data_IF_176553518613
#
_entry.id   IF_176553518613
#
_cell.length_a   1.000
_cell.length_b   1.000
_cell.length_c   1.000
_cell.angle_alpha   90.00
_cell.angle_beta   90.00
_cell.angle_gamma   90.00
#
_symmetry.space_group_name_H-M   'P 1'
#
loop_
_entity.id
_entity.type
_entity.pdbx_description
1 polymer ?
#
# COMPACT_ATOMS: atom_id res chain seq x y z
N UNK A 1 -8.18 -29.89 10.88
CA UNK A 1 -7.82 -28.76 11.24
C UNK A 1 -9.29 -28.58 10.56
N UNK A 2 -9.79 -26.82 11.15
CA UNK A 2 -11.15 -26.63 10.85
C UNK A 2 -10.91 -25.43 9.62
N UNK A 3 -12.09 -26.18 9.18
CA UNK A 3 -12.03 -25.38 7.67
C UNK A 3 -13.34 -24.36 8.01
N UNK A 4 -12.41 -23.08 7.27
CA UNK A 4 -13.58 -21.90 7.69
C UNK A 4 -14.12 -21.59 6.27
N UNK A 5 -15.82 -20.88 6.27
CA UNK A 5 -16.42 -20.79 4.54
C UNK A 5 -17.17 -19.30 5.12
N UNK A 6 -16.95 -18.83 4.39
CA UNK A 6 -18.03 -17.86 4.49
C UNK A 6 -19.37 -18.19 4.19
N UNK A 7 -19.97 -16.70 4.80
CA UNK A 7 -21.39 -16.81 5.10
C UNK A 7 -22.02 -17.71 6.29
N UNK A 8 -21.02 -18.27 6.97
CA UNK A 8 -20.82 -18.71 8.36
C UNK A 8 -20.39 -17.94 9.58
N UNK A 9 -21.35 -18.35 10.54
CA UNK A 9 -20.55 -17.74 11.84
C UNK A 9 -20.36 -18.78 12.57
N UNK A 10 -18.81 -17.97 13.59
CA UNK A 10 -18.01 -18.51 14.14
C UNK A 10 -17.61 -18.44 15.57
N UNK A 11 -17.29 -19.22 16.44
CA UNK A 11 -16.94 -19.03 17.85
C UNK A 11 -15.42 -18.17 17.71
N UNK A 12 -15.10 -16.64 17.48
CA UNK A 12 -13.80 -16.11 18.16
C UNK A 12 -13.48 -15.74 19.45
N UNK A 13 -12.03 -16.07 20.07
CA UNK A 13 -11.82 -15.72 21.40
C UNK A 13 -10.56 -14.82 21.10
N UNK A 14 -10.58 -13.30 21.53
CA UNK A 14 -9.66 -12.70 21.56
C UNK A 14 -9.72 -11.67 22.67
N UNK A 15 -8.85 -12.04 23.68
CA UNK A 15 -8.03 -11.67 24.79
C UNK A 15 -8.97 -11.89 25.98
N UNK A 16 -9.51 -12.79 25.54
CA UNK A 16 -10.24 -13.76 26.30
C UNK A 16 -11.93 -13.35 27.07
N UNK A 17 -12.04 -12.73 25.66
CA UNK A 17 -13.85 -11.92 25.35
C UNK A 17 -13.86 -13.41 23.68
N UNK A 18 -15.42 -13.62 24.55
CA UNK A 18 -15.62 -15.04 23.22
C UNK A 18 -16.96 -14.30 22.48
N UNK A 19 -16.42 -13.98 21.56
CA UNK A 19 -17.74 -13.40 20.57
C UNK A 19 -18.05 -14.54 19.21
N UNK A 20 -19.10 -14.18 18.54
CA UNK A 20 -19.40 -14.76 17.53
C UNK A 20 -19.30 -13.85 16.34
N UNK A 21 -18.79 -14.25 15.01
CA UNK A 21 -18.30 -13.70 14.28
C UNK A 21 -18.97 -14.23 12.72
N UNK A 22 -19.64 -12.92 12.08
CA UNK A 22 -20.32 -13.79 10.64
C UNK A 22 -18.64 -14.01 9.75
N UNK A 23 -18.60 -14.90 8.97
CA UNK A 23 -17.42 -14.86 8.08
C UNK A 23 -17.58 -14.17 6.74
N UNK A 24 -17.37 -13.07 6.20
CA UNK A 24 -17.44 -12.32 4.75
C UNK A 24 -16.51 -13.40 3.46
N UNK A 25 -15.02 -12.97 4.07
CA UNK A 25 -14.63 -13.73 3.10
C UNK A 25 -12.78 -13.56 3.88
N UNK A 26 -12.37 -14.49 3.07
CA UNK A 26 -10.83 -14.39 3.54
C UNK A 26 -9.63 -13.38 2.74
N UNK A 27 -9.11 -12.84 3.73
CA UNK A 27 -7.66 -12.25 2.88
C UNK A 27 -6.67 -13.07 2.39
N UNK A 28 -6.23 -13.96 3.57
CA UNK A 28 -5.15 -14.91 3.40
C UNK A 28 -5.79 -16.37 3.75
N UNK A 29 -4.68 -17.31 3.64
CA UNK A 29 -5.35 -18.83 4.60
C UNK A 29 -5.08 -18.39 5.78
N UNK A 30 -4.70 -17.46 6.71
CA UNK A 30 -4.94 -17.45 8.26
C UNK A 30 -5.55 -15.98 8.27
N UNK A 31 -6.16 -15.28 7.61
CA UNK A 31 -6.59 -13.66 7.82
C UNK A 31 -7.93 -14.08 7.41
N UNK A 32 -9.04 -13.71 7.96
CA UNK A 32 -10.74 -13.78 7.43
C UNK A 32 -11.31 -12.19 7.65
N UNK A 33 -11.86 -11.96 7.54
CA UNK A 33 -12.77 -10.76 7.61
C UNK A 33 -14.14 -11.07 7.89
N UNK A 34 -14.23 -10.20 8.92
CA UNK A 34 -15.85 -10.69 9.62
C UNK A 34 -16.48 -9.43 9.99
N UNK A 35 -17.70 -9.82 10.69
CA UNK A 35 -18.74 -8.97 11.40
C UNK A 35 -18.98 -9.66 12.53
N UNK A 36 -19.32 -8.84 13.71
CA UNK A 36 -19.67 -9.28 15.47
C UNK A 36 -21.37 -9.89 15.05
N UNK A 37 -21.46 -10.36 15.91
CA UNK A 37 -22.56 -11.33 15.80
C UNK A 37 -23.48 -11.43 17.30
N UNK A 38 -24.63 -10.42 17.48
CA UNK A 38 -24.93 -10.20 18.68
C UNK A 38 -26.92 -10.71 18.35
N UNK A 39 -26.85 -11.20 19.98
CA UNK A 39 -28.15 -11.88 19.77
C UNK A 39 -29.16 -10.79 20.61
N UNK A 40 -28.68 -9.46 20.69
CA UNK A 40 -29.70 -8.52 21.04
C UNK A 40 -29.38 -7.48 19.88
N UNK A 41 -30.65 -6.63 19.95
CA UNK A 41 -30.86 -5.39 19.22
C UNK A 41 -29.90 -4.52 19.50
N UNK A 42 -28.31 -4.15 18.79
CA UNK A 42 -27.53 -2.68 19.42
C UNK A 42 -27.93 -2.08 18.25
N UNK A 43 -27.28 -0.92 18.93
CA UNK A 43 -27.64 0.78 18.21
C UNK A 43 -26.86 0.59 17.08
N UNK A 44 -27.72 0.45 15.86
CA UNK A 44 -27.31 0.90 14.43
C UNK A 44 -27.03 -0.70 13.84
N UNK A 45 -27.59 -1.95 14.69
CA UNK A 45 -27.14 -3.04 14.21
C UNK A 45 -29.00 -3.24 13.25
N UNK A 46 -28.36 -4.45 11.85
CA UNK A 46 -29.46 -4.84 11.10
C UNK A 46 -29.65 -6.45 11.93
N UNK A 47 -30.59 -6.32 11.42
CA UNK A 47 -31.44 -8.04 12.01
C UNK A 47 -30.75 -8.81 10.70
N UNK A 48 -30.33 -9.92 10.93
CA UNK A 48 -30.33 -10.89 10.14
C UNK A 48 -31.31 -12.13 10.04
N UNK A 49 -32.48 -11.96 9.12
CA UNK A 49 -33.58 -13.15 9.54
C UNK A 49 -33.16 -14.27 9.42
N UNK A 50 -32.59 -14.65 8.79
CA UNK A 50 -31.98 -16.47 8.22
C UNK A 50 -31.33 -17.36 9.74
N UNK A 51 -30.54 -16.03 10.04
CA UNK A 51 -29.94 -16.53 11.80
C UNK A 51 -30.94 -15.87 13.44
N UNK A 52 -31.83 -15.04 12.92
CA UNK A 52 -32.33 -14.84 14.23
C UNK A 52 -31.33 -13.67 14.48
N UNK A 53 -30.05 -13.24 14.28
CA UNK A 53 -29.03 -12.14 14.94
C UNK A 53 -29.20 -11.09 14.51
N UNK A 54 -28.18 -10.09 15.10
CA UNK A 54 -28.09 -8.33 14.63
C UNK A 54 -26.65 -8.42 14.49
N UNK A 55 -25.91 -7.46 13.58
CA UNK A 55 -24.95 -7.16 13.22
C UNK A 55 -24.48 -5.82 13.24
N UNK A 56 -23.02 -5.35 13.67
CA UNK A 56 -23.05 -3.92 13.14
C UNK A 56 -22.31 -3.54 12.31
N UNK A 57 -22.15 -2.93 10.72
CA UNK A 57 -21.04 -3.63 9.85
C UNK A 57 -20.21 -1.88 10.14
N UNK A 58 -20.37 -1.12 10.96
CA UNK A 58 -19.09 -0.50 11.05
C UNK A 58 -17.87 -1.49 12.17
N UNK A 59 -18.67 -2.28 12.25
CA UNK A 59 -17.66 -3.08 13.01
C UNK A 59 -16.73 -4.16 12.36
N UNK A 60 -16.83 -4.25 11.09
CA UNK A 60 -16.08 -5.11 10.17
C UNK A 60 -14.22 -4.88 10.40
N UNK A 61 -14.36 -6.45 10.79
CA UNK A 61 -12.98 -6.24 11.27
C UNK A 61 -11.91 -7.40 10.47
N UNK A 62 -10.76 -7.64 11.42
CA UNK A 62 -9.48 -8.89 10.58
C UNK A 62 -9.46 -10.06 11.81
N UNK A 63 -9.78 -10.99 11.55
CA UNK A 63 -9.74 -11.91 12.58
C UNK A 63 -8.62 -13.06 11.81
N UNK A 64 -7.32 -13.38 12.62
CA UNK A 64 -6.37 -14.48 12.80
C UNK A 64 -7.40 -15.71 12.47
N UNK A 65 -6.87 -16.46 12.17
CA UNK A 65 -7.08 -18.14 12.20
C UNK A 65 -6.95 -18.64 13.87
N UNK A 66 -6.07 -18.53 14.76
CA UNK A 66 -5.83 -18.92 15.67
C UNK A 66 -6.87 -18.62 16.81
N UNK A 67 -7.48 -17.47 16.60
CA UNK A 67 -8.65 -17.19 17.49
C UNK A 67 -10.10 -17.52 17.24
N UNK A 68 -10.19 -18.10 15.70
CA UNK A 68 -11.17 -18.75 15.16
C UNK A 68 -11.39 -20.22 16.24
N UNK A 69 -12.37 -20.69 17.13
CA UNK A 69 -12.50 -21.83 18.12
C UNK A 69 -13.04 -22.94 16.97
N UNK A 70 -14.39 -22.46 16.60
CA UNK A 70 -15.40 -23.55 16.26
C UNK A 70 -16.56 -22.58 15.29
N UNK A 71 -17.22 -23.58 14.06
CA UNK A 71 -18.46 -23.18 14.10
C UNK A 71 -19.39 -23.26 15.00
N UNK A 72 -19.95 -22.17 14.48
CA UNK A 72 -21.28 -22.16 15.23
C UNK A 72 -22.72 -23.16 14.92
N UNK A 73 -23.51 -23.74 15.16
CA UNK A 73 -24.17 -24.97 14.63
C UNK A 73 -25.77 -24.68 15.06
N UNK A 74 -27.01 -25.00 14.50
CA UNK A 74 -28.36 -24.43 14.77
C UNK A 74 -29.15 -26.36 14.55
N UNK A 75 -29.84 -27.03 15.43
CA UNK A 75 -30.65 -27.84 14.80
C UNK A 75 -29.35 -28.91 14.50
N UNK A 76 -28.09 -29.26 14.51
CA UNK A 76 -26.93 -30.02 13.51
C UNK A 76 -26.59 -29.58 12.40
N UNK A 77 -27.00 -28.38 11.73
CA UNK A 77 -26.94 -27.69 10.39
C UNK A 77 -25.59 -26.07 11.08
N UNK A 78 -24.94 -25.81 10.59
CA UNK A 78 -23.53 -24.56 10.63
C UNK A 78 -25.13 -23.45 10.11
N UNK A 79 -24.31 -22.97 10.90
CA UNK A 79 -25.27 -21.29 11.16
C UNK A 79 -24.89 -20.52 10.35
N UNK A 80 -25.74 -20.31 9.03
CA UNK A 80 -25.50 -20.00 7.43
C UNK A 80 -26.37 -18.67 7.22
N UNK A 81 -26.28 -18.16 6.85
CA UNK A 81 -26.78 -16.82 6.35
C UNK A 81 -27.10 -17.53 4.70
N UNK A 82 -28.62 -16.27 4.05
CA UNK A 82 -29.10 -16.68 3.03
C UNK A 82 -28.55 -15.92 1.94
N UNK A 83 -28.04 -16.20 0.83
CA UNK A 83 -27.35 -15.38 -0.53
C UNK A 83 -28.14 -13.87 -0.69
N UNK A 84 -29.57 -13.99 -0.75
CA UNK A 84 -29.82 -12.47 -0.74
C UNK A 84 -29.61 -11.94 0.33
N UNK A 85 -29.54 -12.67 2.11
CA UNK A 85 -28.96 -11.27 2.81
C UNK A 85 -27.84 -11.11 2.78
N UNK A 86 -27.08 -11.76 2.31
CA UNK A 86 -25.84 -11.86 2.06
C UNK A 86 -25.39 -10.43 0.99
N UNK A 87 -25.85 -10.73 0.15
CA UNK A 87 -25.32 -9.66 -0.93
C UNK A 87 -25.99 -8.03 -0.30
N UNK A 88 -27.42 -8.02 0.60
CA UNK A 88 -27.52 -7.32 1.10
C UNK A 88 -26.83 -6.62 2.38
N UNK A 89 -25.88 -7.33 2.72
CA UNK A 89 -25.14 -6.96 4.12
C UNK A 89 -24.04 -6.36 3.02
N UNK A 90 -23.68 -7.00 2.08
CA UNK A 90 -22.41 -6.31 0.95
C UNK A 90 -23.06 -4.71 0.82
N UNK A 91 -24.20 -4.56 0.02
CA UNK A 91 -24.46 -3.58 -0.20
C UNK A 91 -24.69 -2.53 0.70
N UNK A 92 -25.24 -2.79 2.07
CA UNK A 92 -25.53 -1.84 2.66
C UNK A 92 -24.07 -1.39 3.75
N UNK A 93 -23.00 -2.41 3.47
CA UNK A 93 -21.73 -2.06 3.98
C UNK A 93 -20.91 -1.09 3.11
N UNK A 94 -21.46 -1.08 2.02
CA UNK A 94 -20.80 -0.16 1.04
C UNK A 94 -21.20 1.21 1.60
N UNK A 95 -22.50 0.97 1.64
CA UNK A 95 -23.37 2.39 2.31
C UNK A 95 -22.86 2.57 3.53
N UNK A 96 -22.87 2.12 4.11
CA UNK A 96 -21.66 2.80 5.33
C UNK A 96 -20.54 2.75 5.63
N UNK A 97 -20.02 2.26 4.63
CA UNK A 97 -18.68 3.01 4.50
C UNK A 97 -18.18 4.65 4.00
N UNK A 98 -19.21 4.34 3.37
CA UNK A 98 -19.42 5.87 2.21
C UNK A 98 -19.95 7.24 3.43
N UNK A 99 -21.01 6.66 3.99
CA UNK A 99 -21.43 7.52 5.40
C UNK A 99 -20.03 7.70 6.70
N UNK A 100 -19.62 6.44 6.63
CA UNK A 100 -18.47 6.80 7.90
C UNK A 100 -17.67 7.92 6.90
N UNK A 101 -16.59 7.41 5.86
CA UNK A 101 -15.74 9.04 4.91
C UNK A 101 -16.75 9.70 4.71
N UNK A 102 -18.29 10.05 4.44
CA UNK A 102 -18.22 11.51 4.51
C UNK A 102 -18.40 12.51 5.69
N UNK A 103 -18.90 11.42 6.91
CA UNK A 103 -18.58 12.18 8.29
C UNK A 103 -17.56 12.56 8.92
N UNK A 104 -16.24 11.80 8.61
CA UNK A 104 -15.24 11.93 9.17
C UNK A 104 -14.03 12.75 8.18
N UNK A 105 -14.32 12.95 6.77
CA UNK A 105 -13.59 13.96 5.95
C UNK A 105 -14.07 15.24 6.11
N UNK A 106 -13.09 16.12 6.40
CA UNK A 106 -13.23 17.95 6.50
C UNK A 106 -14.00 18.21 4.71
N UNK A 107 -14.16 19.39 4.74
CA UNK A 107 -14.55 20.30 3.50
C UNK A 107 -13.33 21.04 3.18
N UNK A 108 -12.32 19.92 3.68
CA UNK A 108 -10.93 20.93 3.02
C UNK A 108 -10.29 20.78 2.07
N UNK A 109 -9.20 21.21 1.49
CA UNK A 109 -8.55 20.79 0.51
C UNK A 109 -7.64 19.51 0.88
N UNK A 110 -7.38 18.60 2.11
CA UNK A 110 -7.15 17.57 1.87
C UNK A 110 -8.28 16.59 2.28
N UNK A 111 -9.28 16.76 2.96
CA UNK A 111 -10.59 15.77 2.38
C UNK A 111 -10.74 15.79 1.35
N UNK A 112 -10.56 16.35 -0.25
CA UNK A 112 -11.25 16.44 -1.37
C UNK A 112 -9.97 15.57 -1.77
N UNK A 113 -8.61 15.50 -1.34
CA UNK A 113 -7.56 14.80 -2.02
C UNK A 113 -7.96 13.46 -1.57
N UNK A 114 -8.37 13.31 -0.10
CA UNK A 114 -8.61 11.78 0.05
C UNK A 114 -9.38 10.90 -1.09
N UNK A 115 -10.65 11.90 -0.75
CA UNK A 115 -11.90 11.16 -1.68
C UNK A 115 -11.15 10.78 -2.87
N UNK A 116 -10.72 11.88 -3.51
CA UNK A 116 -9.81 11.57 -4.98
C UNK A 116 -8.99 10.27 -5.21
N UNK A 117 -8.68 10.24 -4.20
CA UNK A 117 -7.04 9.35 -3.79
C UNK A 117 -8.27 7.96 -3.83
N UNK A 118 -9.30 7.48 -3.30
CA UNK A 118 -10.49 6.77 -3.45
C UNK A 118 -10.32 6.30 -5.00
N UNK A 119 -10.88 7.07 -5.29
CA UNK A 119 -10.82 7.26 -7.20
C UNK A 119 -9.89 6.97 -7.40
N UNK A 120 -9.25 7.50 -7.62
CA UNK A 120 -7.61 6.57 -8.15
C UNK A 120 -7.05 5.17 -8.22
N UNK A 121 -7.30 5.01 -7.12
CA UNK A 121 -6.77 3.59 -6.72
C UNK A 121 -7.25 2.70 -7.23
N UNK A 122 -9.23 3.00 -7.33
CA UNK A 122 -10.45 2.25 -7.95
C UNK A 122 -10.14 2.05 -9.61
N UNK A 123 -9.54 3.49 -10.42
CA UNK A 123 -9.46 3.74 -11.58
C UNK A 123 -7.98 2.55 -11.94
N UNK A 124 -7.13 2.67 -11.13
CA UNK A 124 -5.78 1.73 -11.24
C UNK A 124 -6.52 0.43 -11.27
N UNK A 125 -6.86 0.21 -10.10
CA UNK A 125 -7.62 -1.46 -10.31
C UNK A 125 -8.42 -1.87 -11.22
N UNK A 126 -9.12 -0.98 -11.81
CA UNK A 126 -9.83 -1.57 -13.17
C UNK A 126 -8.47 -1.39 -14.71
N UNK A 127 -7.80 -0.42 -14.42
CA UNK A 127 -7.07 -0.14 -15.72
C UNK A 127 -6.60 -1.54 -16.35
N UNK A 128 -6.90 -1.84 -17.52
CA UNK A 128 -6.79 -2.60 -18.07
C UNK A 128 -5.15 -2.38 -18.44
N UNK A 129 -3.78 -3.59 -18.14
CA UNK A 129 -2.53 -3.63 -18.24
C UNK A 129 -2.23 -3.12 -19.90
N UNK A 130 -1.61 -2.18 -19.86
CA UNK A 130 -1.01 -1.63 -21.06
C UNK A 130 0.74 -2.19 -20.92
N UNK A 131 0.74 -2.74 -22.55
CA UNK A 131 2.07 -4.00 -22.52
C UNK A 131 3.04 -2.84 -22.89
N UNK A 132 3.54 -2.60 -21.67
CA UNK A 132 4.79 -1.58 -21.98
C UNK A 132 6.04 -2.58 -21.95
N UNK A 133 6.87 -2.57 -22.83
CA UNK A 133 8.16 -3.55 -22.67
C UNK A 133 9.08 -2.58 -21.68
N UNK A 134 8.60 -2.14 -20.74
CA UNK A 134 9.98 -1.53 -19.91
C UNK A 134 11.21 -2.66 -19.34
N UNK A 135 12.48 -1.62 -19.36
CA UNK A 135 13.57 -2.26 -19.17
C UNK A 135 14.07 -1.92 -17.88
N UNK A 136 14.77 -2.98 -17.75
CA UNK A 136 15.49 -2.61 -16.13
C UNK A 136 16.24 -1.41 -16.36
N UNK A 137 16.62 -0.46 -15.70
CA UNK A 137 17.21 0.86 -15.50
C UNK A 137 16.42 1.95 -16.14
N UNK A 138 15.20 1.91 -17.04
CA UNK A 138 14.36 2.88 -17.51
C UNK A 138 13.81 3.84 -16.55
N UNK A 139 14.03 5.15 -16.95
CA UNK A 139 13.21 5.96 -15.82
C UNK A 139 11.58 6.37 -16.36
N UNK A 140 10.60 6.35 -15.29
CA UNK A 140 9.44 6.68 -16.18
C UNK A 140 8.34 7.14 -15.27
N UNK A 141 7.79 8.27 -15.41
CA UNK A 141 6.56 8.62 -14.61
C UNK A 141 6.01 7.44 -14.11
N UNK A 142 5.45 7.35 -12.39
CA UNK A 142 5.09 6.86 -11.75
C UNK A 142 4.27 7.12 -11.06
N UNK A 143 2.97 6.73 -10.34
CA UNK A 143 1.61 7.56 -9.48
C UNK A 143 1.84 6.54 -8.57
N UNK A 144 2.87 7.32 -7.85
CA UNK A 144 2.41 6.68 -6.17
C UNK A 144 1.26 7.02 -4.93
N UNK A 145 0.24 7.50 -5.80
CA UNK A 145 -0.96 7.93 -5.00
C UNK A 145 -0.90 8.51 -4.18
N UNK A 146 -1.56 8.49 -3.16
CA UNK A 146 -1.56 9.44 -1.65
C UNK A 146 -1.42 8.79 -1.06
N UNK A 147 -0.24 8.68 -0.29
CA UNK A 147 0.57 7.98 0.85
C UNK A 147 0.50 8.52 2.27
N UNK A 148 0.52 7.89 3.61
CA UNK A 148 0.54 8.42 4.96
C UNK A 148 2.06 9.14 5.57
N UNK A 149 1.59 10.23 6.03
CA UNK A 149 2.44 11.49 6.56
C UNK A 149 3.74 11.28 5.74
N UNK A 150 5.08 11.19 6.19
CA UNK A 150 6.08 11.81 4.91
C UNK A 150 7.05 10.51 4.07
N UNK A 151 5.72 9.54 3.62
CA UNK A 151 6.18 8.42 2.58
C UNK A 151 6.07 9.96 1.31
N UNK A 152 6.70 9.25 0.16
CA UNK A 152 6.43 10.07 -0.84
C UNK A 152 5.45 9.59 -1.81
N UNK A 153 4.46 10.68 -2.10
CA UNK A 153 3.38 10.86 -2.92
C UNK A 153 3.43 11.55 -4.29
N UNK A 154 2.55 11.47 -4.62
CA UNK A 154 1.89 11.72 -6.56
C UNK A 154 2.66 11.30 -7.88
N UNK A 155 2.70 11.86 -8.84
CA UNK A 155 3.30 11.58 -9.90
C UNK A 155 4.53 12.06 -9.79
N UNK A 156 5.02 11.03 -10.16
CA UNK A 156 7.15 11.27 -9.82
C UNK A 156 8.01 10.45 -11.05
N UNK A 157 9.34 11.01 -11.28
CA UNK A 157 10.20 9.62 -12.37
C UNK A 157 10.64 9.41 -11.42
N UNK A 158 10.74 7.91 -11.63
CA UNK A 158 11.35 6.61 -10.74
C UNK A 158 12.11 5.78 -11.77
N UNK A 159 13.21 5.30 -11.43
CA UNK A 159 14.29 4.11 -11.73
C UNK A 159 13.37 3.06 -11.72
N UNK A 160 13.39 2.11 -13.18
CA UNK A 160 12.60 0.51 -13.00
C UNK A 160 13.96 0.09 -12.55
N UNK A 161 14.14 -0.56 -10.82
CA UNK A 161 15.10 -0.80 -10.20
C UNK A 161 15.16 -2.62 -10.89
N UNK A 162 14.12 -3.25 -10.40
CA UNK A 162 13.62 -4.79 -10.57
C UNK A 162 12.09 -4.97 -11.14
N UNK A 163 12.14 -6.01 -11.91
CA UNK A 163 10.86 -6.44 -12.32
C UNK A 163 10.66 -8.02 -11.25
N UNK A 164 9.08 -8.71 -10.57
CA UNK A 164 9.12 -9.54 -10.93
C UNK A 164 8.90 -10.33 -12.57
N UNK A 165 9.09 -11.77 -12.11
CA UNK A 165 9.12 -12.78 -13.34
C UNK A 165 7.74 -12.61 -14.53
N UNK A 166 6.67 -12.09 -13.42
CA UNK A 166 5.25 -11.86 -14.43
C UNK A 166 5.57 -10.44 -15.09
N UNK A 167 6.12 -9.74 -14.26
CA UNK A 167 6.30 -8.51 -15.01
C UNK A 167 5.02 -7.46 -14.62
N UNK A 168 4.33 -7.78 -13.23
CA UNK A 168 3.04 -7.36 -12.50
C UNK A 168 3.85 -6.45 -11.70
N UNK A 169 5.42 -6.29 -11.40
CA UNK A 169 5.38 -5.67 -10.00
C UNK A 169 6.57 -5.21 -10.22
N UNK A 170 6.90 -4.13 -10.11
CA UNK A 170 8.02 -3.49 -10.02
C UNK A 170 8.92 -2.87 -8.79
N UNK A 171 9.93 -3.23 -8.61
CA UNK A 171 10.32 -2.41 -7.64
C UNK A 171 11.41 -0.84 -8.55
N UNK A 172 11.11 0.03 -7.33
CA UNK A 172 11.39 1.15 -8.39
C UNK A 172 12.00 2.31 -7.18
N UNK A 173 12.90 3.35 -7.54
CA UNK A 173 13.58 3.91 -6.61
C UNK A 173 13.13 5.54 -7.56
N UNK A 174 12.18 5.99 -6.63
CA UNK A 174 11.75 7.41 -6.58
C UNK A 174 12.92 8.35 -7.14
N UNK A 175 12.94 9.44 -8.21
CA UNK A 175 13.49 10.64 -8.28
C UNK A 175 12.95 11.91 -7.76
N UNK A 176 13.69 12.98 -7.03
CA UNK A 176 13.15 13.97 -6.81
C UNK A 176 13.11 14.98 -8.37
N UNK A 177 13.02 15.94 -8.59
CA UNK A 177 12.54 16.96 -9.49
C UNK A 177 13.86 17.53 -9.58
N UNK A 178 14.40 17.75 -8.71
CA UNK A 178 15.38 18.63 -8.31
C UNK A 178 16.58 18.18 -7.73
N UNK A 179 18.11 18.11 -7.84
CA UNK A 179 18.99 17.86 -7.61
C UNK A 179 19.66 18.11 -5.64
N UNK A 180 19.67 17.66 -5.01
CA UNK A 180 19.41 17.90 -3.61
C UNK A 180 20.76 18.52 -3.03
N UNK A 181 21.62 18.00 -3.91
CA UNK A 181 23.23 18.22 -3.18
C UNK A 181 23.26 18.06 -1.55
N UNK A 182 22.97 17.59 -0.84
CA UNK A 182 23.05 17.29 0.52
C UNK A 182 23.50 16.51 0.84
N UNK A 183 24.36 15.91 1.82
CA UNK A 183 24.98 14.96 2.67
C UNK A 183 24.41 14.06 3.10
N UNK A 184 23.31 13.72 2.57
CA UNK A 184 22.42 12.09 3.16
C UNK A 184 22.81 11.15 2.23
N UNK A 185 23.74 10.03 2.62
CA UNK A 185 24.63 8.81 2.64
C UNK A 185 23.52 8.39 1.52
N UNK A 186 22.61 8.19 1.85
CA UNK A 186 21.10 7.40 1.12
C UNK A 186 20.77 8.22 0.06
N UNK A 187 21.28 9.22 -0.33
CA UNK A 187 20.60 10.07 -1.99
C UNK A 187 21.59 9.94 -2.58
N UNK A 188 21.38 9.70 -3.76
CA UNK A 188 22.31 9.70 -5.19
C UNK A 188 21.70 10.58 -6.17
N UNK A 189 22.74 11.90 -6.32
CA UNK A 189 22.42 13.19 -7.33
C UNK A 189 22.81 12.20 -8.87
N UNK A 190 21.81 12.02 -9.53
CA UNK A 190 22.05 11.17 -11.23
C UNK A 190 23.35 11.93 -12.15
N UNK A 191 23.90 11.35 -12.15
CA UNK A 191 25.07 11.76 -13.50
C UNK A 191 24.63 12.55 -14.85
N UNK A 192 23.37 12.63 -14.97
CA UNK A 192 22.29 13.63 -15.84
C UNK A 192 21.88 15.07 -15.20
N UNK A 193 22.55 15.94 -15.37
CA UNK A 193 21.67 17.09 -14.13
C UNK A 193 20.55 17.32 -14.26
N UNK A 194 19.60 16.84 -15.41
CA UNK A 194 18.51 17.04 -16.19
C UNK A 194 17.82 15.92 -14.98
N UNK A 195 18.31 15.11 -14.45
CA UNK A 195 17.64 13.90 -13.59
C UNK A 195 17.84 14.67 -12.18
N UNK A 196 17.17 14.08 -11.35
CA UNK A 196 17.12 15.17 -9.88
C UNK A 196 18.11 13.85 -9.36
N UNK A 197 17.64 13.96 -8.22
CA UNK A 197 18.30 12.74 -7.17
C UNK A 197 17.16 11.47 -6.71
N UNK A 198 17.78 10.21 -6.76
CA UNK A 198 17.27 9.16 -6.84
C UNK A 198 17.74 9.28 -5.14
N UNK A 199 15.98 8.91 -4.00
CA UNK A 199 15.62 8.36 -3.13
C UNK A 199 15.81 7.17 -2.67
N UNK A 200 17.23 6.53 -2.33
CA UNK A 200 16.95 5.43 -2.21
C UNK A 200 16.68 4.92 -0.98
N UNK A 201 16.30 5.59 0.27
CA UNK A 201 15.11 5.06 1.56
C UNK A 201 13.91 4.90 1.06
N UNK A 202 13.27 5.70 0.33
CA UNK A 202 12.11 5.50 -0.77
C UNK A 202 12.00 4.52 -1.83
N UNK A 203 12.93 3.22 -1.83
CA UNK A 203 12.73 2.34 -2.52
C UNK A 203 11.52 1.19 -2.31
N UNK A 204 10.42 0.86 -2.85
CA UNK A 204 9.37 0.33 -2.88
C UNK A 204 8.89 0.03 -4.21
N UNK A 205 7.95 -1.37 -3.90
CA UNK A 205 7.49 -2.50 -5.04
C UNK A 205 5.95 -1.81 -5.00
N UNK A 206 6.14 -1.84 -6.48
CA UNK A 206 4.72 -0.91 -6.81
C UNK A 206 4.25 -2.05 -7.90
N UNK A 207 2.86 -1.95 -8.33
CA UNK A 207 2.05 -2.27 -9.25
C UNK A 207 2.64 -1.70 -10.51
N UNK A 208 2.93 -2.89 -12.13
CA UNK A 208 2.76 -1.91 -13.24
C UNK A 208 1.76 -1.15 -13.66
N UNK A 209 0.54 -1.11 -13.15
CA UNK A 209 -0.53 -0.50 -13.37
C UNK A 209 -0.19 1.23 -13.51
N UNK A 210 0.75 1.18 -11.86
CA UNK A 210 1.07 2.85 -11.56
C UNK A 210 2.27 3.72 -12.67
N UNK A 211 2.44 2.58 -13.72
CA UNK A 211 3.94 3.02 -14.45
C UNK A 211 2.65 3.78 -15.66
N UNK A 212 3.23 5.27 -15.90
CA UNK A 212 2.08 6.14 -17.02
C UNK A 212 2.80 5.91 -18.41
N UNK A 213 3.84 6.35 -18.12
CA UNK A 213 4.66 6.75 -19.46
C UNK A 213 6.80 6.57 -19.42
N UNK A 214 6.89 6.51 -20.26
CA UNK A 214 8.40 6.55 -20.25
C UNK A 214 9.10 8.31 -19.75
N UNK A 215 10.08 8.57 -19.34
CA UNK A 215 10.38 9.85 -18.95
C UNK A 215 11.63 10.44 -20.05
N UNK A 216 11.61 11.22 -20.55
CA UNK A 216 12.03 11.63 -21.63
C UNK A 216 13.14 12.63 -21.49
N UNK A 217 14.55 12.50 -22.07
CA UNK A 217 15.68 13.33 -21.75
C UNK A 217 16.23 13.78 -23.00
N UNK A 218 16.01 14.71 -23.74
CA UNK A 218 16.53 15.79 -24.82
C UNK A 218 16.00 14.03 -26.21
N UNK A 219 14.70 14.02 -26.15
CA UNK A 219 13.58 13.19 -26.85
C UNK A 219 13.76 11.64 -27.09
N UNK A 220 15.02 11.23 -26.31
CA UNK A 220 14.87 9.88 -25.95
C UNK A 220 14.53 9.71 -24.71
N UNK A 221 14.38 7.99 -24.34
CA UNK A 221 13.87 7.20 -23.10
C UNK A 221 15.11 7.80 -22.22
N UNK A 222 15.08 8.04 -20.97
CA UNK A 222 15.95 8.45 -19.90
C UNK A 222 16.04 6.83 -18.95
N UNK A 223 17.50 6.72 -19.61
CA UNK A 223 17.68 5.57 -18.57
C UNK A 223 19.49 5.78 -17.92
N UNK A 224 19.36 4.74 -16.82
CA UNK A 224 20.31 5.19 -15.96
C UNK A 224 21.58 4.77 -16.90
N UNK A 225 22.52 5.43 -16.25
CA UNK A 225 24.17 4.95 -16.47
C UNK A 225 24.40 3.87 -15.44
N UNK A 226 25.92 2.83 -16.30
CA UNK A 226 26.34 2.10 -15.72
C UNK A 226 27.01 2.31 -14.53
N UNK A 227 27.31 4.13 -14.31
CA UNK A 227 27.98 4.54 -12.99
C UNK A 227 26.96 4.73 -12.21
N UNK A 228 25.70 5.37 -12.54
CA UNK A 228 24.42 5.35 -11.56
C UNK A 228 24.18 3.96 -11.05
N UNK A 229 24.11 3.19 -11.83
CA UNK A 229 23.81 1.50 -11.24
C UNK A 229 24.53 1.51 -10.25
N UNK A 230 25.45 1.07 -10.90
CA UNK A 230 26.85 0.88 -9.61
C UNK A 230 26.34 1.79 -8.23
N UNK A 231 26.97 2.75 -8.36
CA UNK A 231 26.62 3.60 -7.21
C UNK A 231 25.26 3.47 -6.08
N UNK A 232 24.15 3.59 -6.51
CA UNK A 232 23.35 2.91 -6.40
C UNK A 232 22.62 1.45 -5.97
N UNK A 233 23.92 0.66 -6.45
CA UNK A 233 23.70 -0.60 -5.76
C UNK A 233 24.42 -0.39 -4.32
N UNK A 234 25.81 0.17 -4.74
CA UNK A 234 26.66 0.21 -3.24
C UNK A 234 25.31 0.97 -2.26
N UNK A 235 25.05 2.13 -2.51
CA UNK A 235 24.13 3.08 -1.71
C UNK A 235 22.91 1.75 -0.79
N UNK A 236 22.35 1.19 -2.09
CA UNK A 236 21.29 0.19 -1.20
C UNK A 236 21.88 -1.19 -0.63
N UNK A 237 23.43 -1.79 -0.78
CA UNK A 237 24.10 -2.96 0.31
C UNK A 237 24.34 -1.82 1.27
N UNK A 238 24.66 -0.67 1.96
CA UNK A 238 24.58 0.21 2.64
C UNK A 238 23.70 -0.12 3.77
N UNK A 239 22.04 0.96 2.82
CA UNK A 239 21.18 1.53 3.71
C UNK A 239 20.34 0.24 3.70
N UNK A 240 20.03 -1.01 3.47
CA UNK A 240 19.11 -1.85 3.11
C UNK A 240 20.09 -3.51 3.73
N UNK A 241 21.21 -3.44 3.42
CA UNK A 241 21.88 -4.75 3.62
C UNK A 241 23.05 -4.61 5.00
N UNK A 242 23.07 -3.73 5.66
CA UNK A 242 24.13 -2.90 6.57
C UNK A 242 25.47 -3.30 6.06
N UNK A 243 25.81 -3.45 5.06
CA UNK A 243 27.11 -4.05 4.35
C UNK A 243 27.95 -2.91 4.48
N UNK A 244 28.89 -2.80 5.35
CA UNK A 244 30.04 -2.05 5.38
C UNK A 244 30.83 -1.68 4.64
N UNK A 245 30.42 -0.78 3.97
CA UNK A 245 31.43 -0.74 2.36
C UNK A 245 32.83 0.33 3.10
N UNK A 246 33.89 -0.72 3.33
CA UNK A 246 35.22 0.15 3.66
C UNK A 246 35.77 0.47 2.70
N UNK A 247 35.81 2.05 2.62
CA UNK A 247 35.49 2.86 1.97
C UNK A 247 37.14 3.01 1.67
N UNK A 248 38.01 2.47 0.41
CA UNK A 248 39.15 2.91 -0.20
C UNK A 248 39.51 4.21 -0.11
N UNK A 249 39.50 5.02 0.71
CA UNK A 249 40.38 6.25 0.56
C UNK A 249 39.50 7.13 -0.69
N UNK A 250 38.54 7.91 -0.78
CA UNK A 250 38.66 8.97 -1.58
C UNK A 250 39.18 10.23 -0.58
N UNK A 251 40.08 10.61 -1.24
CA UNK A 251 40.81 11.96 -0.69
C UNK A 251 39.83 13.32 -1.15
N UNK A 252 38.94 13.76 -0.20
CA UNK A 252 38.12 14.75 0.26
C UNK A 252 39.36 16.02 0.04
N UNK A 253 39.90 16.40 -0.69
CA UNK A 253 40.03 17.83 -1.07
C UNK A 253 39.35 18.66 -0.38
N UNK A 254 39.89 19.32 0.89
CA UNK A 254 39.11 20.27 1.98
C UNK A 254 39.47 21.55 1.12
N UNK A 255 38.23 22.19 0.58
CA UNK A 255 38.43 23.60 0.28
C UNK A 255 38.17 24.44 1.20
N UNK A 256 39.65 25.10 1.91
CA UNK A 256 39.31 26.52 2.95
C UNK A 256 38.20 27.49 2.12
N UNK A 257 37.59 27.51 2.88
CA UNK A 257 36.59 29.17 2.65
C UNK A 257 36.44 29.61 3.86
N UNK A 258 37.33 31.06 4.03
CA UNK A 258 37.66 31.74 5.06
C UNK A 258 36.52 32.05 5.36
N UNK A 259 35.98 32.20 6.51
CA UNK A 259 35.03 32.99 7.65
C UNK A 259 35.52 34.28 7.49
N UNK A 260 34.86 35.27 7.35
CA UNK A 260 34.72 36.79 7.38
C UNK A 260 33.81 36.57 8.58
N UNK A 261 34.37 37.07 9.52
CA UNK A 261 34.03 37.51 11.08
C UNK A 261 33.22 39.37 10.71
N UNK A 262 32.20 39.06 10.90
CA UNK A 262 31.41 40.92 10.54
C UNK A 262 31.28 41.77 12.09
N UNK A 263 32.14 42.06 12.78
CA UNK A 263 32.28 43.02 14.09
C UNK A 263 30.98 44.29 13.38
#
# INVERSE_FOLDING_TARGET
MLTINWKQVYEVNINNNTQWVLILYDISKNHYVGVPVYNYNVKNSILINSINKYIVLDEISDYNRSHIKKCIYIKGKPLKIKDNEFNDILLKSKTSFCDYVKNNTNNTPDGISYNKWCKDKLILMNKKRQNFNFKIGAICWVDLGYNIGNELRKLRPAILWRSSSNKQMWTIIPLTSKRKGDNYYFHYDMEDDTLGTARIENLINISSNRIKEPYFVNNKIATITKKDNDSILQIIKRYYAFENINNTKINIRKSKKSEKVLT
#
